data_IF_024851019248
#
_entry.id   IF_024851019248
#
_cell.length_a   1.000
_cell.length_b   1.000
_cell.length_c   1.000
_cell.angle_alpha   90.00
_cell.angle_beta   90.00
_cell.angle_gamma   90.00
#
_symmetry.space_group_name_H-M   'P 1'
#
loop_
_entity.id
_entity.type
_entity.pdbx_description
1 polymer ?
#
# COMPACT_ATOMS: atom_id res chain seq x y z
N UNK A 1 -28.10 -19.17 -69.42
CA UNK A 1 -27.57 -19.84 -67.96
C UNK A 1 -27.47 -18.75 -67.61
N UNK A 2 -28.13 -18.61 -66.45
CA UNK A 2 -27.74 -17.10 -65.74
C UNK A 2 -27.84 -17.60 -64.32
N UNK A 3 -26.80 -17.17 -63.52
CA UNK A 3 -26.05 -17.43 -62.57
C UNK A 3 -25.18 -16.09 -62.02
N UNK A 4 -26.06 -15.36 -61.32
CA UNK A 4 -25.51 -14.06 -60.63
C UNK A 4 -25.58 -14.45 -59.42
N UNK A 5 -24.36 -15.31 -58.24
CA UNK A 5 -24.89 -15.67 -57.08
C UNK A 5 -24.72 -14.05 -56.29
N UNK A 6 -25.82 -13.76 -55.50
CA UNK A 6 -25.89 -13.32 -54.63
C UNK A 6 -25.10 -12.92 -53.39
N UNK A 7 -24.51 -11.89 -53.12
CA UNK A 7 -23.29 -11.69 -51.67
C UNK A 7 -24.55 -11.27 -50.78
N UNK A 8 -24.92 -12.22 -50.40
CA UNK A 8 -25.73 -11.64 -48.92
C UNK A 8 -24.60 -10.59 -47.48
N UNK A 9 -24.88 -9.50 -48.04
CA UNK A 9 -25.23 -8.22 -47.16
C UNK A 9 -25.12 -9.20 -45.64
N UNK A 10 -23.95 -9.03 -44.82
CA UNK A 10 -24.31 -8.89 -43.48
C UNK A 10 -24.78 -8.14 -42.53
N UNK A 11 -26.13 -8.25 -42.27
CA UNK A 11 -26.58 -6.68 -41.42
C UNK A 11 -25.70 -6.36 -39.95
N UNK A 12 -25.07 -4.93 -40.87
CA UNK A 12 -24.91 -4.08 -39.71
C UNK A 12 -25.75 -3.64 -39.28
N UNK A 13 -25.66 -4.03 -37.67
CA UNK A 13 -26.61 -3.65 -36.71
C UNK A 13 -25.65 -2.71 -35.81
N UNK A 14 -26.46 -1.01 -36.13
CA UNK A 14 -26.26 0.11 -35.96
C UNK A 14 -26.21 -0.15 -34.44
N UNK A 15 -25.26 0.48 -33.76
CA UNK A 15 -25.07 0.38 -32.16
C UNK A 15 -26.35 1.49 -31.73
N UNK A 16 -26.98 1.86 -30.93
CA UNK A 16 -28.13 2.46 -30.71
C UNK A 16 -28.02 2.96 -29.12
N UNK A 17 -28.45 4.17 -28.58
CA UNK A 17 -28.27 4.88 -26.69
C UNK A 17 -26.77 4.57 -26.58
N UNK A 18 -26.95 4.30 -25.48
CA UNK A 18 -25.64 3.97 -24.54
C UNK A 18 -24.84 3.39 -25.16
N UNK A 19 -24.89 2.28 -26.09
CA UNK A 19 -24.34 1.28 -26.71
C UNK A 19 -23.07 1.83 -27.41
N UNK A 20 -23.64 2.92 -28.54
CA UNK A 20 -22.81 3.89 -29.21
C UNK A 20 -21.97 4.67 -28.65
N UNK A 21 -22.34 5.35 -27.47
CA UNK A 21 -21.68 6.20 -26.91
C UNK A 21 -20.63 5.82 -26.19
N UNK A 22 -20.97 3.78 -25.57
CA UNK A 22 -19.75 3.12 -24.75
C UNK A 22 -19.09 2.94 -25.87
N UNK A 23 -18.89 2.46 -27.08
CA UNK A 23 -18.22 1.90 -28.10
C UNK A 23 -17.46 3.50 -28.77
N UNK A 24 -18.19 4.55 -28.65
CA UNK A 24 -17.46 6.12 -29.34
C UNK A 24 -16.17 6.30 -27.85
N UNK A 25 -16.02 5.72 -26.49
CA UNK A 25 -15.42 6.14 -25.61
C UNK A 25 -14.27 5.02 -25.96
N UNK A 26 -14.45 3.51 -26.17
CA UNK A 26 -13.07 3.08 -26.53
C UNK A 26 -12.33 3.82 -27.86
N UNK A 27 -13.24 3.88 -28.55
CA UNK A 27 -12.16 4.38 -29.56
C UNK A 27 -11.89 6.26 -29.36
N UNK A 28 -12.18 6.59 -28.54
CA UNK A 28 -11.47 7.75 -28.39
C UNK A 28 -10.10 7.71 -27.27
N UNK A 29 -10.36 6.52 -26.18
CA UNK A 29 -9.75 5.71 -25.78
C UNK A 29 -7.97 5.33 -26.30
N UNK A 30 -8.32 4.41 -27.56
CA UNK A 30 -7.72 4.00 -28.62
C UNK A 30 -6.90 5.11 -29.09
N UNK A 31 -7.44 5.95 -29.79
CA UNK A 31 -6.92 7.33 -30.22
C UNK A 31 -5.45 8.04 -29.40
N UNK A 32 -6.44 8.43 -28.52
CA UNK A 32 -5.38 9.15 -27.59
C UNK A 32 -4.23 8.52 -26.68
N UNK A 33 -4.50 6.79 -26.98
CA UNK A 33 -3.08 6.52 -26.47
C UNK A 33 -2.03 6.59 -27.94
N UNK A 34 -2.13 6.08 -28.72
CA UNK A 34 -1.43 6.48 -30.11
C UNK A 34 -0.84 8.06 -30.54
N UNK A 35 -1.64 8.78 -29.60
CA UNK A 35 -1.72 10.50 -29.85
C UNK A 35 -0.56 10.58 -28.99
N UNK A 36 -0.53 9.73 -27.63
CA UNK A 36 0.46 10.31 -25.87
C UNK A 36 1.64 9.68 -26.93
N UNK A 37 1.75 8.62 -27.48
CA UNK A 37 3.24 8.05 -27.83
C UNK A 37 3.80 8.28 -29.19
N UNK A 38 3.18 8.96 -30.33
CA UNK A 38 3.24 9.83 -30.98
C UNK A 38 4.04 11.06 -30.94
N UNK A 39 3.28 11.60 -29.99
CA UNK A 39 3.81 12.98 -29.04
C UNK A 39 4.87 13.16 -28.46
N UNK A 40 4.79 12.07 -27.62
CA UNK A 40 6.03 12.01 -26.87
C UNK A 40 7.70 11.46 -27.76
N UNK A 41 7.09 10.81 -28.71
CA UNK A 41 8.09 10.48 -29.67
C UNK A 41 8.04 9.95 -31.24
N UNK A 42 8.32 10.88 -32.01
CA UNK A 42 7.11 11.27 -33.37
C UNK A 42 7.93 9.87 -34.02
N UNK A 43 9.12 9.47 -34.08
CA UNK A 43 10.21 8.44 -34.60
C UNK A 43 10.05 7.24 -33.92
N UNK A 44 9.04 6.84 -33.09
CA UNK A 44 8.80 5.25 -32.51
C UNK A 44 8.38 4.50 -33.45
N UNK A 45 8.47 3.03 -33.42
CA UNK A 45 7.91 2.23 -34.02
C UNK A 45 6.57 1.85 -33.48
N UNK A 46 5.48 1.52 -33.45
CA UNK A 46 4.15 1.20 -33.67
C UNK A 46 3.51 -0.30 -33.38
N UNK A 47 4.44 -1.04 -33.95
CA UNK A 47 3.86 -2.29 -34.57
C UNK A 47 3.52 -2.76 -33.48
N UNK A 48 4.42 -3.24 -32.31
CA UNK A 48 4.09 -3.92 -31.03
C UNK A 48 2.77 -3.62 -30.64
N UNK A 49 2.85 -2.13 -30.21
CA UNK A 49 1.06 -1.43 -29.96
C UNK A 49 0.24 -1.82 -30.88
N UNK A 50 0.52 -1.66 -32.00
CA UNK A 50 -1.01 -2.21 -33.36
C UNK A 50 -1.13 -3.12 -33.03
N UNK A 51 -0.46 -4.19 -32.80
CA UNK A 51 -0.39 -5.32 -32.90
C UNK A 51 -1.19 -5.94 -31.72
N UNK A 52 -0.80 -5.15 -30.30
CA UNK A 52 -1.19 -5.61 -29.56
C UNK A 52 -3.02 -5.17 -29.48
N UNK A 53 -3.24 -3.61 -30.21
CA UNK A 53 -4.55 -3.29 -29.84
C UNK A 53 -5.00 -3.89 -31.09
N UNK A 54 -5.00 -4.67 -31.76
CA UNK A 54 -5.51 -5.18 -32.90
C UNK A 54 -6.12 -6.49 -32.26
N UNK A 55 -5.26 -6.91 -30.89
CA UNK A 55 -6.05 -8.30 -30.16
C UNK A 55 -6.77 -8.03 -29.38
N UNK A 56 -6.53 -6.78 -28.58
CA UNK A 56 -7.35 -6.25 -27.39
C UNK A 56 -8.42 -5.40 -27.60
N UNK A 57 -8.75 -4.65 -28.72
CA UNK A 57 -9.89 -3.78 -29.22
C UNK A 57 -11.21 -4.28 -29.28
N UNK A 58 -10.93 -5.62 -30.19
CA UNK A 58 -12.22 -6.11 -30.25
C UNK A 58 -13.03 -6.25 -29.45
N UNK A 59 -12.20 -7.32 -27.84
CA UNK A 59 -13.20 -7.88 -26.69
C UNK A 59 -13.70 -6.39 -25.72
N UNK A 60 -12.48 -5.34 -25.83
CA UNK A 60 -12.82 -4.45 -25.04
C UNK A 60 -13.84 -3.69 -25.61
N UNK A 61 -14.11 -3.64 -26.60
CA UNK A 61 -15.39 -2.64 -27.72
C UNK A 61 -16.42 -3.33 -27.19
N UNK A 62 -16.07 -4.61 -27.24
CA UNK A 62 -17.87 -5.81 -26.75
C UNK A 62 -18.30 -5.37 -25.19
N UNK A 63 -16.89 -5.49 -24.31
CA UNK A 63 -17.08 -5.53 -22.74
C UNK A 63 -17.94 -4.25 -22.09
N UNK A 64 -17.24 -2.93 -23.12
CA UNK A 64 -18.26 -1.59 -22.71
C UNK A 64 -19.39 -1.61 -23.53
N UNK A 65 -19.86 -2.23 -24.87
CA UNK A 65 -21.09 -1.97 -25.16
C UNK A 65 -22.07 -2.85 -24.18
N UNK A 66 -21.64 -3.82 -23.82
CA UNK A 66 -22.41 -4.80 -23.09
C UNK A 66 -22.94 -4.04 -21.45
N UNK A 67 -21.96 -3.89 -20.89
CA UNK A 67 -21.85 -2.89 -19.90
C UNK A 67 -22.68 -1.76 -19.82
N UNK A 68 -22.48 -1.02 -21.17
CA UNK A 68 -23.78 0.70 -21.38
C UNK A 68 -25.05 -0.27 -20.99
N UNK A 69 -25.64 -1.57 -22.19
CA UNK A 69 -26.60 -2.36 -22.03
C UNK A 69 -27.36 -2.76 -20.97
N UNK A 70 -26.41 -3.25 -20.37
CA UNK A 70 -26.97 -3.79 -18.83
C UNK A 70 -27.12 -2.86 -17.92
N UNK A 71 -26.65 -1.85 -17.86
CA UNK A 71 -27.12 -0.49 -16.57
C UNK A 71 -27.94 -0.13 -17.20
N UNK A 72 -28.82 -0.02 -18.21
CA UNK A 72 -29.73 0.20 -18.37
C UNK A 72 -31.16 -0.75 -17.86
N UNK A 73 -30.31 -2.18 -18.04
CA UNK A 73 -31.14 -3.03 -17.12
C UNK A 73 -31.21 -3.20 -15.72
N UNK A 74 -30.47 -2.51 -14.86
CA UNK A 74 -29.99 -2.82 -13.70
C UNK A 74 -30.78 -1.61 -12.90
N UNK A 75 -31.64 -0.57 -13.61
CA UNK A 75 -32.38 0.26 -12.93
C UNK A 75 -33.61 -0.33 -12.27
N UNK A 76 -34.46 -1.28 -12.27
CA UNK A 76 -34.99 -2.17 -11.52
C UNK A 76 -34.52 -3.25 -11.19
N UNK A 77 -34.15 -3.17 -9.58
CA UNK A 77 -34.84 -4.30 -8.29
C UNK A 77 -33.99 -3.93 -6.91
N UNK A 78 -34.37 -4.28 -6.12
CA UNK A 78 -33.80 -3.96 -4.67
C UNK A 78 -33.51 -5.63 -4.00
N UNK A 79 -32.34 -5.00 -3.21
CA UNK A 79 -31.34 -5.68 -2.49
C UNK A 79 -31.88 -6.80 -1.28
N UNK A 80 -31.02 -7.49 -0.52
CA UNK A 80 -30.67 -7.98 1.04
C UNK A 80 -29.43 -7.81 1.87
N UNK A 81 -29.99 -7.08 2.88
CA UNK A 81 -29.27 -7.27 4.40
C UNK A 81 -28.16 -7.18 4.63
N UNK A 82 -26.81 -6.59 5.26
CA UNK A 82 -25.66 -6.37 5.86
C UNK A 82 -25.24 -5.06 7.22
N UNK A 83 -24.56 -4.45 7.84
CA UNK A 83 -24.33 -3.04 8.22
C UNK A 83 -24.33 -1.99 6.89
N UNK A 84 -24.62 -0.97 7.18
CA UNK A 84 -25.70 -0.30 6.10
C UNK A 84 -24.93 -0.34 4.74
N UNK A 85 -25.08 -0.96 3.91
CA UNK A 85 -24.36 -1.25 2.51
C UNK A 85 -23.92 0.21 1.86
N UNK A 86 -24.47 1.43 2.59
CA UNK A 86 -23.62 2.75 2.34
C UNK A 86 -22.29 3.24 2.52
N UNK A 87 -21.78 2.21 3.20
CA UNK A 87 -20.67 2.08 3.50
C UNK A 87 -19.41 1.52 2.81
N UNK A 88 -19.82 0.48 2.40
CA UNK A 88 -19.14 -0.62 1.42
C UNK A 88 -19.35 -0.17 -0.11
N UNK A 89 -20.21 0.58 -0.15
CA UNK A 89 -20.67 1.12 -1.53
C UNK A 89 -19.06 2.38 -1.48
N UNK A 90 -19.08 3.00 -0.71
CA UNK A 90 -18.02 4.18 -0.81
C UNK A 90 -16.53 3.23 -0.98
N UNK A 91 -16.44 1.91 -0.65
CA UNK A 91 -14.76 1.23 -0.99
C UNK A 91 -14.88 0.16 -2.17
N UNK A 92 -16.10 0.79 -2.92
CA UNK A 92 -16.03 -0.30 -4.29
C UNK A 92 -14.95 0.70 -5.46
N UNK A 93 -14.22 -0.47 -5.84
CA UNK A 93 -13.44 -0.09 -7.10
C UNK A 93 -14.19 0.32 -8.36
N UNK A 94 -13.99 1.74 -8.44
CA UNK A 94 -15.07 2.38 -9.49
C UNK A 94 -14.13 2.11 -10.85
N UNK A 95 -15.15 2.04 -12.25
CA UNK A 95 -14.08 1.79 -13.58
C UNK A 95 -13.36 2.25 -14.37
N UNK A 96 -12.72 3.75 -13.95
CA UNK A 96 -11.90 4.31 -13.84
C UNK A 96 -10.54 4.48 -13.50
N UNK A 97 -10.45 3.16 -13.20
CA UNK A 97 -9.06 2.92 -12.83
C UNK A 97 -7.73 2.63 -13.83
N UNK A 98 -6.64 3.21 -13.31
CA UNK A 98 -5.47 2.84 -14.02
C UNK A 98 -4.89 1.64 -13.09
N UNK A 99 -3.81 0.74 -13.80
CA UNK A 99 -2.83 -0.56 -13.50
C UNK A 99 -1.72 0.51 -12.76
N UNK A 100 -1.41 0.40 -11.40
CA UNK A 100 0.00 1.14 -10.93
C UNK A 100 1.10 -0.20 -11.12
N UNK A 101 0.70 -1.13 -10.32
CA UNK A 101 1.31 -2.75 -10.42
C UNK A 101 0.02 -3.67 -10.66
N UNK A 102 0.60 -4.36 -11.51
CA UNK A 102 0.03 -5.49 -12.40
C UNK A 102 -0.65 -6.60 -11.22
N UNK A 103 -1.95 -6.61 -11.66
CA UNK A 103 -2.74 -7.96 -10.10
C UNK A 103 -2.09 -8.98 -10.53
N UNK A 104 -1.80 -9.93 -9.46
CA UNK A 104 -1.04 -11.09 -9.57
C UNK A 104 -2.14 -12.41 -9.95
N UNK A 105 -1.65 -13.49 -10.32
CA UNK A 105 -2.43 -14.88 -10.20
C UNK A 105 -3.82 -14.99 -9.19
N UNK A 106 -3.52 -14.51 -8.07
CA UNK A 106 -4.06 -14.34 -6.61
C UNK A 106 -5.49 -14.18 -6.26
N UNK A 107 -4.78 -12.67 -6.48
CA UNK A 107 -6.23 -11.88 -7.19
C UNK A 107 -6.93 -11.91 -8.38
N UNK A 108 -6.85 -12.64 -9.26
CA UNK A 108 -7.42 -12.49 -10.92
C UNK A 108 -8.10 -14.29 -10.58
N UNK A 109 -7.63 -15.29 -9.62
CA UNK A 109 -7.99 -16.20 -8.97
C UNK A 109 -9.39 -15.87 -8.23
N UNK A 110 -9.29 -15.26 -7.25
CA UNK A 110 -10.34 -14.78 -6.07
C UNK A 110 -11.29 -14.17 -7.33
N UNK A 111 -11.15 -13.06 -8.22
CA UNK A 111 -12.26 -12.09 -9.38
C UNK A 111 -11.10 -12.16 -10.65
N UNK A 112 -11.61 -12.59 -11.21
CA UNK A 112 -11.00 -11.64 -13.03
C UNK A 112 -12.08 -10.63 -13.22
N UNK A 113 -12.75 -10.04 -12.98
CA UNK A 113 -13.46 -8.83 -13.26
C UNK A 113 -13.03 -7.53 -11.70
N UNK A 114 -13.31 -6.66 -12.20
CA UNK A 114 -13.26 -5.40 -11.55
C UNK A 114 -14.83 -5.45 -10.86
N UNK A 115 -15.87 -5.94 -11.28
CA UNK A 115 -17.30 -6.15 -10.83
C UNK A 115 -17.10 -7.68 -9.81
N UNK A 116 -16.45 -8.71 -10.31
CA UNK A 116 -16.38 -9.61 -8.98
C UNK A 116 -15.37 -9.23 -8.09
N UNK A 117 -14.52 -8.31 -7.99
CA UNK A 117 -13.98 -7.96 -6.97
C UNK A 117 -14.42 -6.94 -6.31
N UNK A 118 -15.48 -6.24 -6.95
CA UNK A 118 -16.50 -5.09 -5.81
C UNK A 118 -17.62 -5.99 -4.96
N UNK A 119 -18.33 -6.88 -6.11
CA UNK A 119 -18.74 -8.86 -5.47
C UNK A 119 -18.14 -9.00 -3.76
N UNK A 120 -16.70 -9.10 -3.83
CA UNK A 120 -15.80 -9.35 -2.80
C UNK A 120 -16.28 -8.18 -2.02
N UNK A 121 -15.64 -7.10 -1.88
CA UNK A 121 -15.80 -6.27 -1.30
C UNK A 121 -17.01 -6.01 -0.57
N UNK A 122 -18.65 -6.17 -1.39
CA UNK A 122 -19.21 -5.90 -0.32
C UNK A 122 -19.96 -6.99 0.63
N UNK A 123 -19.29 -8.44 0.57
CA UNK A 123 -19.19 -9.40 1.51
C UNK A 123 -17.79 -9.44 2.17
N UNK A 124 -16.82 -8.90 1.94
CA UNK A 124 -15.23 -8.90 2.68
C UNK A 124 -15.98 -8.22 3.99
N UNK A 125 -14.40 -9.32 5.38
CA UNK A 125 -14.61 -8.37 6.19
C UNK A 125 -13.90 -7.17 6.37
N UNK A 126 -14.45 -5.86 6.92
CA UNK A 126 -13.87 -4.91 7.11
C UNK A 126 -12.65 -5.04 8.99
N UNK A 127 -11.48 -5.15 8.47
CA UNK A 127 -10.05 -5.54 8.90
C UNK A 127 -9.82 -4.50 9.71
N UNK A 128 -10.18 -3.15 9.39
CA UNK A 128 -9.77 -1.75 9.95
C UNK A 128 -10.19 -0.71 9.01
N UNK A 129 -10.63 0.32 9.73
CA UNK A 129 -10.73 1.52 8.66
C UNK A 129 -10.68 2.92 9.78
N UNK A 130 -10.27 3.88 8.95
CA UNK A 130 -10.03 5.45 10.03
C UNK A 130 -10.03 6.39 9.26
N UNK A 131 -10.62 7.19 9.02
CA UNK A 131 -10.87 8.14 7.71
C UNK A 131 -11.03 7.72 6.56
N UNK A 132 -10.27 8.23 5.98
CA UNK A 132 -10.47 7.55 4.64
C UNK A 132 -9.49 6.60 3.95
N UNK A 133 -9.02 5.70 5.34
CA UNK A 133 -8.42 4.48 4.84
C UNK A 133 -9.38 3.51 5.38
N UNK A 134 -9.30 2.03 4.42
CA UNK A 134 -9.73 1.22 4.93
C UNK A 134 -9.06 -0.52 4.40
N UNK A 135 -8.62 -1.14 5.74
CA UNK A 135 -8.71 -2.50 4.93
C UNK A 135 -9.21 -3.70 4.91
N UNK A 136 -9.68 -4.45 3.90
CA UNK A 136 -11.00 -5.35 3.71
C UNK A 136 -9.93 -6.47 3.50
N UNK A 137 -10.68 -7.65 4.25
CA UNK A 137 -10.41 -9.61 4.04
C UNK A 137 -11.00 -9.41 3.12
N UNK A 138 -11.00 -9.55 1.24
CA UNK A 138 -12.07 -10.22 0.11
C UNK A 138 -11.20 -11.12 0.16
N UNK A 139 -10.87 -12.15 0.36
CA UNK A 139 -10.68 -13.28 0.38
C UNK A 139 -9.64 -14.11 1.95
N UNK A 140 -10.29 -15.21 2.16
CA UNK A 140 -9.24 -16.34 3.11
C UNK A 140 -7.80 -15.74 3.49
N UNK A 141 -7.13 -15.58 2.06
CA UNK A 141 -5.55 -15.39 2.15
C UNK A 141 -5.48 -13.74 1.34
N UNK A 142 -6.05 -13.15 1.23
CA UNK A 142 -6.22 -11.66 0.23
C UNK A 142 -7.06 -10.81 1.17
N UNK A 143 -5.97 -9.81 1.49
CA UNK A 143 -6.92 -8.18 1.42
C UNK A 143 -6.55 -7.34 1.23
N UNK A 144 -7.35 -6.15 0.51
CA UNK A 144 -7.04 -4.92 0.25
C UNK A 144 -6.70 -3.68 0.89
N UNK A 145 -6.05 -2.99 1.29
CA UNK A 145 -5.77 -1.56 1.23
C UNK A 145 -6.49 -0.57 0.37
N UNK A 146 -7.34 0.17 0.80
CA UNK A 146 -7.73 1.12 -0.36
C UNK A 146 -8.23 2.62 0.86
N UNK A 147 -7.68 4.11 0.00
CA UNK A 147 -8.04 4.73 0.57
C UNK A 147 -6.91 6.35 -0.16
N UNK A 148 -7.49 7.67 0.26
CA UNK A 148 -6.69 8.51 -0.61
C UNK A 148 -4.92 9.00 -0.02
N UNK A 149 -3.85 8.88 -0.93
CA UNK A 149 -2.82 9.01 -0.86
C UNK A 149 -2.31 8.08 0.50
N UNK A 150 -2.41 6.60 -0.18
CA UNK A 150 -1.70 5.60 0.04
C UNK A 150 -0.29 5.58 -0.69
N UNK A 151 0.87 5.83 0.14
CA UNK A 151 2.37 5.69 -0.66
C UNK A 151 2.57 4.22 -1.17
N UNK A 152 2.74 4.23 -2.57
CA UNK A 152 3.08 2.81 -3.08
C UNK A 152 4.44 2.89 -3.64
N UNK A 153 4.98 3.89 -3.31
CA UNK A 153 6.78 4.02 -3.74
C UNK A 153 7.70 2.90 -2.98
N UNK A 154 7.14 2.72 -1.35
CA UNK A 154 7.79 1.71 -1.21
C UNK A 154 7.75 0.61 -1.23
N UNK A 155 6.92 -0.04 -2.43
CA UNK A 155 7.08 -1.41 -2.59
C UNK A 155 7.94 -2.18 -3.65
N UNK A 156 8.74 -0.99 -4.35
CA UNK A 156 9.97 -1.37 -4.80
C UNK A 156 11.11 -1.90 -3.86
N UNK A 157 11.07 -0.64 -2.72
CA UNK A 157 11.99 -1.76 -2.01
C UNK A 157 11.62 -2.32 -1.11
N UNK A 158 10.49 -2.84 -0.60
CA UNK A 158 9.95 -3.99 -0.01
C UNK A 158 10.06 -5.60 -0.91
N UNK A 159 10.14 -5.04 -2.38
CA UNK A 159 10.88 -6.39 -3.02
C UNK A 159 12.28 -6.92 -3.50
N UNK A 160 12.80 -5.61 -3.67
CA UNK A 160 14.17 -5.50 -3.02
C UNK A 160 14.67 -6.14 -2.31
N UNK A 161 14.54 -6.31 -0.58
CA UNK A 161 14.24 -6.81 0.56
C UNK A 161 14.14 -8.14 0.16
N UNK A 162 12.69 -8.61 -0.09
CA UNK A 162 12.74 -9.72 -0.43
C UNK A 162 13.79 -10.50 -1.22
N UNK A 163 14.26 -10.07 -2.26
CA UNK A 163 14.98 -10.16 -2.73
C UNK A 163 16.47 -11.07 -2.03
N UNK A 164 16.40 -10.28 -1.42
CA UNK A 164 17.81 -10.54 -0.07
C UNK A 164 17.50 -11.34 0.50
N UNK A 165 16.51 -12.56 0.36
CA UNK A 165 16.26 -13.86 1.26
C UNK A 165 16.57 -13.69 2.81
N UNK A 166 15.82 -12.99 3.35
CA UNK A 166 15.92 -12.48 4.84
C UNK A 166 14.95 -13.14 5.22
N UNK A 167 15.51 -13.60 7.05
CA UNK A 167 14.04 -14.08 7.50
C UNK A 167 12.76 -13.50 7.94
N UNK A 168 12.80 -12.53 7.04
CA UNK A 168 11.10 -11.62 8.04
C UNK A 168 10.28 -12.02 7.14
N UNK A 169 8.93 -12.13 7.62
CA UNK A 169 7.76 -12.39 7.22
C UNK A 169 7.05 -11.42 6.78
N UNK A 170 7.15 -11.21 5.29
CA UNK A 170 6.28 -9.69 4.25
C UNK A 170 5.63 -10.01 3.83
N UNK A 171 4.35 -9.91 3.79
CA UNK A 171 3.10 -10.04 3.26
C UNK A 171 3.61 -9.73 1.42
N UNK A 172 3.21 -10.95 0.26
CA UNK A 172 2.93 -10.32 -0.96
C UNK A 172 2.15 -9.03 -1.61
N UNK A 173 2.65 -8.41 -1.93
CA UNK A 173 1.84 -7.20 -2.52
C UNK A 173 1.42 -8.26 -4.14
N UNK A 174 -0.17 -7.98 -4.49
CA UNK A 174 -0.53 -8.59 -5.10
C UNK A 174 -0.67 -8.01 -6.41
N UNK A 175 -0.65 -6.24 -6.21
CA UNK A 175 -1.08 -5.58 -7.17
C UNK A 175 -1.72 -4.18 -6.70
N UNK A 176 -1.79 -3.10 -7.48
CA UNK A 176 -2.15 -2.21 -7.24
C UNK A 176 -3.29 -1.30 -8.52
N UNK A 177 -4.29 -0.72 -8.14
CA UNK A 177 -5.12 -0.19 -8.82
C UNK A 177 -4.64 1.56 -8.27
N UNK A 178 -5.09 2.69 -9.38
CA UNK A 178 -5.25 3.91 -8.80
C UNK A 178 -6.62 4.23 -9.84
N UNK A 179 -7.29 5.11 -8.84
CA UNK A 179 -8.74 5.79 -9.82
C UNK A 179 -8.39 6.85 -10.58
N UNK A 180 -7.93 6.87 -11.85
CA UNK A 180 -7.80 8.07 -12.38
C UNK A 180 -8.00 9.24 -12.27
N UNK A 181 -6.89 10.81 -12.25
CA UNK A 181 -6.97 11.46 -11.86
C UNK A 181 -7.30 11.80 -10.17
N UNK A 182 -6.98 10.93 -9.31
CA UNK A 182 -7.26 11.24 -8.20
C UNK A 182 -5.96 10.57 -7.63
N UNK A 183 -5.73 10.89 -6.23
CA UNK A 183 -4.95 10.10 -5.60
C UNK A 183 -5.02 8.67 -4.62
N UNK A 184 -6.59 8.30 -5.12
CA UNK A 184 -7.00 6.97 -4.57
C UNK A 184 -6.71 5.73 -4.73
N UNK A 185 -6.13 4.92 -4.24
CA UNK A 185 -5.24 3.86 -4.04
C UNK A 185 -5.89 2.42 -3.89
N UNK A 186 -5.79 1.27 -4.38
CA UNK A 186 -6.16 0.50 -3.72
C UNK A 186 -4.88 -0.98 -4.14
N UNK A 187 -4.64 -1.33 -3.36
CA UNK A 187 -3.46 -1.44 -2.64
C UNK A 187 -3.64 -3.08 -2.49
N UNK A 188 -3.66 -4.51 -3.22
CA UNK A 188 -4.25 -5.86 -2.98
C UNK A 188 -2.76 -6.60 -2.49
N UNK A 189 -3.17 -6.99 -1.12
CA UNK A 189 -1.68 -7.86 -0.31
C UNK A 189 -2.22 -9.51 0.41
N UNK A 190 -1.44 -10.07 0.80
CA UNK A 190 -1.66 -11.28 1.53
C UNK A 190 -2.26 -11.04 2.42
N UNK A 191 -3.38 -11.78 3.26
CA UNK A 191 -3.97 -11.52 4.53
C UNK A 191 -2.84 -12.41 5.30
N UNK A 192 -2.12 -11.28 6.41
CA UNK A 192 -1.34 -12.27 7.11
C UNK A 192 -2.35 -13.03 8.53
N UNK A 193 -1.94 -14.09 8.85
CA UNK A 193 -2.51 -15.11 9.64
C UNK A 193 -2.60 -14.49 11.28
N UNK A 194 -3.16 -14.74 12.14
CA UNK A 194 -3.03 -14.44 13.38
C UNK A 194 -3.73 -12.59 13.64
N UNK A 195 -3.16 -12.60 14.93
CA UNK A 195 -4.21 -11.10 15.46
C UNK A 195 -2.78 -10.08 15.73
N UNK A 196 -3.05 -8.67 15.64
CA UNK A 196 -2.04 -7.92 15.56
C UNK A 196 -1.61 -8.12 17.28
N UNK A 197 -0.34 -7.73 17.36
CA UNK A 197 0.52 -8.35 18.82
C UNK A 197 0.18 -7.65 19.83
N UNK A 198 -0.05 -6.06 19.69
CA UNK A 198 -0.71 -5.14 20.51
C UNK A 198 -1.88 -5.55 20.96
N UNK A 199 -3.02 -6.28 20.26
CA UNK A 199 -4.14 -6.73 20.92
C UNK A 199 -3.92 -8.22 21.43
N UNK A 200 -3.27 -8.59 21.54
CA UNK A 200 -2.74 -9.97 22.52
C UNK A 200 -2.10 -9.62 23.51
N UNK A 201 -1.27 -8.54 23.42
CA UNK A 201 0.46 -7.91 24.16
C UNK A 201 0.29 -8.40 26.01
N UNK A 202 -1.20 -8.26 26.23
CA UNK A 202 -1.49 -7.98 27.95
C UNK A 202 -1.48 -9.43 28.35
N UNK A 203 -2.17 -10.39 27.47
CA UNK A 203 -2.54 -11.84 27.66
C UNK A 203 -1.22 -12.69 27.48
N UNK A 204 -0.13 -12.82 27.13
CA UNK A 204 1.33 -13.11 26.88
C UNK A 204 1.64 -13.05 28.30
N UNK A 205 2.09 -14.33 28.41
CA UNK A 205 2.89 -14.41 29.45
C UNK A 205 4.51 -14.18 29.28
N UNK A 206 5.07 -13.81 30.23
CA UNK A 206 6.92 -13.11 30.42
C UNK A 206 7.58 -14.35 28.99
N UNK A 207 7.66 -15.67 29.39
CA UNK A 207 8.09 -16.46 28.38
C UNK A 207 7.98 -15.81 27.01
N UNK A 208 6.20 -15.88 26.65
CA UNK A 208 6.23 -15.77 25.23
C UNK A 208 6.49 -14.44 24.98
N UNK A 209 6.36 -13.09 25.64
CA UNK A 209 7.03 -11.81 25.35
C UNK A 209 8.52 -11.84 25.25
N UNK A 210 8.86 -12.80 25.85
CA UNK A 210 10.34 -12.77 25.70
C UNK A 210 10.61 -14.12 24.30
N UNK A 211 9.98 -14.87 23.87
CA UNK A 211 10.03 -15.79 22.55
C UNK A 211 9.77 -14.29 21.54
N UNK A 212 8.71 -13.41 21.80
CA UNK A 212 8.49 -12.52 20.39
C UNK A 212 9.44 -11.27 20.18
N UNK A 213 10.50 -10.90 21.55
CA UNK A 213 11.69 -10.50 21.45
C UNK A 213 12.94 -10.76 20.89
N UNK A 214 12.68 -12.40 21.07
CA UNK A 214 13.57 -12.87 20.51
C UNK A 214 13.29 -13.12 19.28
N UNK A 215 12.60 -12.91 18.25
CA UNK A 215 12.14 -13.09 16.97
C UNK A 215 12.43 -12.06 16.35
N UNK A 216 11.96 -10.83 16.87
CA UNK A 216 11.91 -9.40 16.79
C UNK A 216 13.46 -9.05 16.94
N UNK A 217 14.47 -9.81 17.61
CA UNK A 217 16.13 -9.58 17.42
C UNK A 217 16.48 -9.76 16.53
N UNK A 218 16.15 -10.80 16.07
CA UNK A 218 16.47 -11.72 14.58
C UNK A 218 16.05 -10.98 13.46
N UNK A 219 14.91 -10.40 12.94
CA UNK A 219 14.37 -9.55 11.82
C UNK A 219 15.20 -8.13 11.94
N UNK A 220 14.98 -7.25 13.03
CA UNK A 220 15.66 -6.42 12.93
C UNK A 220 17.20 -6.75 12.88
N UNK A 221 17.66 -7.65 13.55
CA UNK A 221 19.44 -7.82 13.25
C UNK A 221 19.10 -7.94 11.33
N UNK A 222 18.74 -9.10 10.87
CA UNK A 222 18.51 -8.77 9.63
C UNK A 222 18.27 -8.05 8.52
N UNK A 223 17.28 -7.14 8.85
CA UNK A 223 16.73 -5.83 8.42
C UNK A 223 18.21 -4.77 8.67
N UNK A 224 18.72 -4.87 9.56
CA UNK A 224 19.95 -3.79 9.88
C UNK A 224 21.12 -4.04 8.93
N UNK A 225 21.41 -5.33 8.84
CA UNK A 225 22.54 -5.58 8.26
C UNK A 225 22.62 -5.43 6.93
N UNK A 226 21.16 -4.99 6.16
CA UNK A 226 21.15 -4.54 4.70
C UNK A 226 21.81 -3.16 4.74
N UNK A 227 22.97 -3.40 3.38
CA UNK A 227 23.74 -1.99 3.42
C UNK A 227 22.68 -0.90 2.49
N UNK A 228 22.74 0.49 3.24
CA UNK A 228 22.24 1.30 2.66
C UNK A 228 23.11 1.55 1.28
N UNK A 229 22.90 1.52 0.12
CA UNK A 229 23.56 1.83 -1.07
C UNK A 229 22.71 2.94 -1.39
N UNK A 230 23.21 4.25 -0.95
CA UNK A 230 22.87 5.24 -1.96
C UNK A 230 22.91 4.89 -3.34
N UNK A 231 21.51 4.75 -3.76
CA UNK A 231 21.23 4.56 -5.23
C UNK A 231 22.12 5.27 -6.09
N UNK A 232 22.46 4.80 -7.22
CA UNK A 232 23.30 5.66 -8.13
C UNK A 232 22.32 6.54 -8.69
N UNK A 233 21.36 6.84 -8.28
CA UNK A 233 19.91 7.90 -8.76
C UNK A 233 20.54 9.14 -7.80
N UNK A 234 20.07 10.13 -8.13
CA UNK A 234 20.30 11.48 -7.68
C UNK A 234 19.21 11.70 -6.93
N UNK A 235 19.26 11.38 -5.37
CA UNK A 235 17.60 11.60 -4.63
C UNK A 235 17.62 10.42 -3.59
N UNK A 236 19.12 9.53 -3.43
CA UNK A 236 18.78 8.90 -2.12
C UNK A 236 17.73 9.27 -0.64
N UNK A 237 16.95 8.87 -0.35
CA UNK A 237 16.43 9.93 0.36
C UNK A 237 16.19 8.85 1.84
N UNK A 238 16.87 9.70 2.95
CA UNK A 238 16.33 9.33 4.14
C UNK A 238 15.15 9.11 4.32
N UNK A 239 14.89 7.94 5.47
CA UNK A 239 13.41 7.54 5.55
C UNK A 239 12.23 7.50 4.76
N UNK A 240 10.97 6.38 5.12
CA UNK A 240 10.09 6.24 4.17
C UNK A 240 9.05 7.28 4.57
N UNK A 241 7.80 6.98 3.65
CA UNK A 241 7.11 7.89 3.80
C UNK A 241 6.86 9.00 3.68
N UNK A 242 6.62 9.89 5.21
CA UNK A 242 6.42 11.00 5.22
C UNK A 242 7.69 12.17 4.69
N UNK A 243 8.90 11.70 5.56
CA UNK A 243 9.80 12.73 5.08
C UNK A 243 10.09 12.73 3.30
N UNK A 244 9.68 11.35 2.99
CA UNK A 244 10.23 11.06 1.23
C UNK A 244 9.37 12.17 0.74
N UNK A 245 7.86 12.31 0.95
CA UNK A 245 6.86 12.66 0.55
C UNK A 245 6.90 14.36 0.47
N UNK A 246 7.57 14.47 1.25
CA UNK A 246 7.93 15.96 1.35
C UNK A 246 9.07 16.53 0.91
N UNK A 247 9.89 15.91 0.98
CA UNK A 247 11.80 17.13 0.79
C UNK A 247 12.31 15.70 0.53
N UNK A 248 13.39 15.21 -0.72
CA UNK A 248 14.63 14.32 -0.58
C UNK A 248 15.63 15.14 0.62
N UNK A 249 15.56 14.15 1.21
CA UNK A 249 16.39 14.15 2.89
C UNK A 249 17.93 13.40 2.85
N UNK A 250 19.13 14.10 2.54
CA UNK A 250 20.22 12.85 2.41
C UNK A 250 20.86 12.95 2.98
N UNK A 251 21.03 13.36 3.98
CA UNK A 251 21.68 13.26 5.24
C UNK A 251 20.75 13.65 6.46
N UNK A 252 21.83 12.92 7.76
CA UNK A 252 20.95 13.36 9.20
C UNK A 252 20.82 14.90 9.41
N UNK A 253 21.60 16.07 9.23
CA UNK A 253 21.56 16.93 9.18
C UNK A 253 20.12 17.46 8.87
N UNK A 254 20.24 17.16 7.61
CA UNK A 254 18.79 17.19 6.79
C UNK A 254 17.93 17.29 7.42
N UNK A 255 17.35 15.50 8.15
CA UNK A 255 16.74 15.04 8.79
C UNK A 255 16.45 15.77 10.11
N UNK A 256 17.55 16.18 10.69
CA UNK A 256 17.36 16.87 11.93
C UNK A 256 16.45 18.06 11.62
N UNK A 257 16.98 19.00 10.78
CA UNK A 257 16.26 20.06 10.49
C UNK A 257 14.57 19.92 10.02
N UNK A 258 14.44 18.68 9.23
CA UNK A 258 12.80 18.33 8.60
C UNK A 258 12.40 17.74 9.95
N UNK A 259 12.88 17.41 11.33
CA UNK A 259 11.82 17.22 12.56
C UNK A 259 11.61 18.31 12.77
N UNK A 260 12.74 19.27 13.25
CA UNK A 260 13.05 20.49 14.02
C UNK A 260 11.81 21.88 13.29
N UNK A 261 11.79 21.71 11.51
CA UNK A 261 10.83 22.40 11.24
C UNK A 261 9.80 22.45 10.77
N UNK A 262 9.08 24.24 11.39
CA UNK A 262 7.72 24.50 11.30
C UNK A 262 7.38 25.70 10.57
N UNK A 263 7.29 25.48 9.57
CA UNK A 263 6.69 26.98 8.71
C UNK A 263 5.70 27.89 9.07
N UNK A 264 4.64 26.64 9.99
CA UNK A 264 3.68 27.91 10.48
C UNK A 264 4.21 28.49 11.72
N UNK A 265 5.48 28.11 12.73
CA UNK A 265 6.10 28.51 13.94
C UNK A 265 7.40 29.85 13.56
N UNK A 266 7.60 30.38 14.66
CA UNK A 266 8.88 31.32 14.47
C UNK A 266 9.26 30.62 15.05
N UNK A 267 10.39 30.99 14.81
CA UNK A 267 12.37 30.23 15.67
C UNK A 267 11.77 30.97 16.82
N UNK A 268 11.95 30.16 18.09
CA UNK A 268 12.25 30.67 19.59
C UNK A 268 13.18 29.90 20.02
N UNK A 269 13.96 30.92 21.01
CA UNK A 269 14.94 29.91 22.10
C UNK A 269 14.61 28.55 22.58
N UNK A 270 13.59 28.18 22.77
CA UNK A 270 13.36 26.80 22.89
C UNK A 270 14.00 25.69 21.89
N UNK A 271 13.28 26.42 20.30
CA UNK A 271 13.88 25.43 18.94
C UNK A 271 14.90 25.31 19.12
N UNK A 272 15.66 26.65 19.25
CA UNK A 272 17.07 26.51 19.21
C UNK A 272 18.05 25.48 20.52
N UNK A 273 17.37 25.45 21.80
CA UNK A 273 17.59 24.60 22.32
C UNK A 273 17.66 23.11 22.17
N UNK A 274 16.52 22.93 21.67
CA UNK A 274 16.16 21.17 20.97
C UNK A 274 17.08 20.92 19.85
N UNK A 275 17.54 21.87 19.30
CA UNK A 275 18.19 21.57 17.76
C UNK A 275 19.84 21.23 18.78
N UNK A 276 20.02 21.79 19.43
CA UNK A 276 21.55 21.72 20.36
C UNK A 276 21.51 20.84 20.68
N UNK A 277 20.97 19.57 20.72
CA UNK A 277 20.65 18.37 21.68
C UNK A 277 20.63 17.21 20.47
N UNK A 278 20.48 17.68 19.48
CA UNK A 278 19.85 16.92 18.28
C UNK A 278 21.54 16.18 17.56
N UNK A 279 22.08 15.23 17.62
CA UNK A 279 23.37 14.83 17.55
C UNK A 279 23.09 14.33 15.83
N UNK A 280 24.35 14.21 15.20
CA UNK A 280 24.61 13.15 13.97
C UNK A 280 25.61 12.53 14.04
N UNK A 281 25.60 11.16 12.71
CA UNK A 281 26.73 10.15 12.59
C UNK A 281 26.09 9.12 13.38
N UNK A 282 25.08 8.94 13.61
CA UNK A 282 24.58 7.58 13.47
C UNK A 282 24.38 6.67 12.43
N UNK A 283 24.17 5.37 12.64
CA UNK A 283 24.52 4.80 11.70
C UNK A 283 22.85 4.34 10.63
N UNK A 284 22.52 4.86 9.38
CA UNK A 284 21.52 4.05 9.28
C UNK A 284 21.09 2.64 9.01
N UNK A 285 19.63 2.67 9.44
CA UNK A 285 18.67 1.26 9.16
C UNK A 285 17.78 1.13 8.57
N UNK A 286 17.54 0.31 8.55
CA UNK A 286 15.92 -0.26 8.01
C UNK A 286 14.98 0.07 9.10
N UNK A 287 13.66 0.93 9.04
CA UNK A 287 12.92 1.02 10.02
C UNK A 287 11.30 0.28 9.79
N UNK A 288 11.07 -0.54 10.35
CA UNK A 288 9.53 -1.09 9.80
C UNK A 288 8.49 -0.51 11.48
N UNK A 289 7.12 -0.46 11.08
CA UNK A 289 5.86 -0.13 11.83
C UNK A 289 5.07 -1.33 13.12
N UNK A 290 4.56 -2.62 11.84
CA UNK A 290 4.15 -2.82 12.52
C UNK A 290 3.98 -4.65 12.53
N UNK A 291 3.78 -5.49 13.61
CA UNK A 291 3.94 -6.88 13.58
C UNK A 291 2.59 -7.66 14.20
N UNK A 292 2.13 -8.67 13.34
CA UNK A 292 1.24 -9.38 13.62
C UNK A 292 1.86 -10.99 14.30
N UNK A 293 0.80 -11.45 14.69
CA UNK A 293 1.33 -12.84 15.68
C UNK A 293 0.35 -13.71 15.49
N UNK A 294 0.77 -15.20 14.88
CA UNK A 294 0.14 -16.21 15.56
C UNK A 294 0.45 -16.94 16.60
N UNK A 295 -0.11 -18.15 17.36
CA UNK A 295 -0.48 -18.73 18.66
C UNK A 295 -0.62 -20.24 17.40
N UNK A 296 0.31 -21.18 17.83
CA UNK A 296 1.25 -22.17 17.47
C UNK A 296 -0.01 -23.32 18.30
N UNK A 297 -0.58 -23.00 19.51
CA UNK A 297 -1.36 -23.57 20.23
C UNK A 297 -1.55 -22.79 21.75
N UNK A 298 -2.58 -22.93 22.19
CA UNK A 298 -2.65 -21.88 23.53
C UNK A 298 -1.95 -22.82 24.56
N UNK A 299 -1.24 -24.09 24.72
CA UNK A 299 -0.66 -24.44 25.51
C UNK A 299 0.54 -24.04 24.69
N UNK A 300 1.17 -23.35 23.86
CA UNK A 300 2.47 -23.11 23.88
C UNK A 300 3.13 -21.95 24.45
N UNK A 301 3.83 -22.16 25.08
CA UNK A 301 4.74 -21.21 25.80
C UNK A 301 5.70 -20.55 24.54
N UNK A 302 5.93 -20.80 23.45
CA UNK A 302 5.90 -19.81 22.33
C UNK A 302 4.74 -19.16 21.43
N UNK A 303 5.14 -17.88 20.78
CA UNK A 303 4.24 -17.26 20.00
C UNK A 303 4.96 -16.93 19.06
N UNK A 304 4.45 -16.88 17.91
CA UNK A 304 5.55 -16.80 16.05
C UNK A 304 4.42 -15.71 15.68
N UNK A 305 6.11 -14.76 15.53
CA UNK A 305 5.71 -13.92 14.25
C UNK A 305 5.40 -14.20 12.69
N UNK A 306 3.76 -13.96 12.17
CA UNK A 306 3.24 -14.59 11.36
C UNK A 306 3.75 -13.35 10.48
N UNK A 307 3.79 -12.30 10.22
CA UNK A 307 4.59 -11.11 9.23
C UNK A 307 4.39 -9.76 10.08
N UNK A 308 5.24 -8.71 8.98
CA UNK A 308 5.26 -7.58 9.73
C UNK A 308 4.63 -6.88 8.64
N UNK A 309 3.79 -6.16 9.05
CA UNK A 309 2.83 -5.24 7.87
C UNK A 309 3.32 -3.64 7.97
N UNK A 310 2.30 -2.55 6.91
CA UNK A 310 2.22 -1.65 7.01
C UNK A 310 3.62 -0.68 6.51
N UNK A 311 4.19 -1.29 6.12
CA UNK A 311 5.82 -0.83 5.13
C UNK A 311 5.41 0.51 4.56
N UNK A 312 4.88 1.32 4.39
CA UNK A 312 4.33 2.49 4.17
C UNK A 312 5.57 3.62 4.97
N UNK A 313 5.55 3.73 5.40
CA UNK A 313 6.34 4.64 6.66
C UNK A 313 8.50 4.00 6.34
N UNK A 314 8.17 2.68 6.22
CA UNK A 314 9.49 2.10 5.92
C UNK A 314 11.03 2.76 5.32
N UNK A 315 11.96 2.75 6.13
CA UNK A 315 12.84 3.46 5.01
C UNK A 315 14.14 3.36 5.96
N UNK A 316 15.36 4.24 5.25
CA UNK A 316 16.64 4.39 5.99
C UNK A 316 16.45 5.13 7.09
N UNK A 317 16.44 5.37 8.45
CA UNK A 317 16.57 6.22 9.51
C UNK A 317 18.06 5.64 10.22
N UNK A 318 18.36 6.88 11.37
CA UNK A 318 19.24 6.62 11.95
C UNK A 318 18.62 6.10 13.19
N UNK A 319 19.77 4.96 13.20
CA UNK A 319 19.78 3.45 14.02
C UNK A 319 18.83 3.58 15.59
N UNK A 320 18.53 4.93 15.93
CA UNK A 320 17.64 5.20 17.20
C UNK A 320 16.15 5.47 16.77
N UNK A 321 15.77 5.43 15.32
CA UNK A 321 14.91 5.65 15.21
C UNK A 321 13.94 4.97 15.65
N UNK A 322 14.02 3.72 15.60
CA UNK A 322 13.20 2.26 15.72
C UNK A 322 12.95 2.12 17.10
N UNK A 323 14.21 2.60 17.66
CA UNK A 323 13.56 3.08 19.76
C UNK A 323 12.99 4.22 20.10
N UNK A 324 12.77 5.34 19.11
CA UNK A 324 11.55 5.61 19.55
C UNK A 324 10.45 5.28 18.86
N UNK A 325 10.46 5.08 17.59
CA UNK A 325 8.76 4.29 17.43
C UNK A 325 8.20 3.38 18.03
N UNK A 326 9.22 2.61 18.44
CA UNK A 326 8.79 1.08 19.00
C UNK A 326 8.05 1.50 20.79
N UNK A 327 8.52 2.99 21.24
CA UNK A 327 7.95 3.52 22.37
C UNK A 327 7.02 4.47 22.23
N UNK A 328 6.65 5.07 21.24
CA UNK A 328 5.71 6.59 20.89
C UNK A 328 4.31 5.70 21.53
N UNK A 329 3.66 4.84 21.40
CA UNK A 329 2.77 4.62 21.58
C UNK A 329 2.34 3.94 23.31
N UNK A 330 3.69 3.78 24.16
CA UNK A 330 3.62 3.38 25.39
C UNK A 330 3.00 4.56 26.34
N UNK A 331 1.45 4.29 26.80
CA UNK A 331 1.14 5.72 28.25
C UNK A 331 1.06 4.54 29.08
N UNK A 332 1.18 5.42 30.70
CA UNK A 332 0.71 4.23 31.61
C UNK A 332 -0.79 3.58 31.46
N UNK A 333 -1.38 2.77 31.84
CA UNK A 333 -2.26 2.16 31.73
C UNK A 333 -2.86 1.87 30.40
N UNK A 334 -1.93 1.41 29.40
CA UNK A 334 -2.21 0.83 28.32
C UNK A 334 -2.07 -0.17 27.59
N UNK A 335 -2.51 -1.13 27.23
CA UNK A 335 -2.48 -2.80 27.63
C UNK A 335 -1.07 -3.34 27.11
N UNK A 336 0.12 -2.55 26.48
CA UNK A 336 1.30 -2.59 26.38
C UNK A 336 2.38 -2.17 27.19
N UNK A 337 1.57 -1.63 28.50
CA UNK A 337 2.50 -0.94 29.69
C UNK A 337 4.12 -1.74 29.65
N UNK A 338 4.26 -2.89 29.34
CA UNK A 338 5.38 -3.53 29.95
C UNK A 338 5.86 -3.94 28.54
N UNK A 339 5.34 -3.44 27.59
CA UNK A 339 6.75 -3.34 25.91
C UNK A 339 7.90 -2.58 26.20
N UNK A 340 8.06 -2.05 26.76
CA UNK A 340 9.57 -1.29 26.95
C UNK A 340 10.74 -2.48 27.79
N UNK A 341 10.12 -3.28 28.68
CA UNK A 341 11.23 -4.35 29.10
C UNK A 341 11.69 -5.44 27.85
N UNK A 342 10.83 -5.64 26.72
CA UNK A 342 10.69 -6.62 25.57
C UNK A 342 11.35 -5.99 24.20
N UNK A 343 11.76 -4.94 24.59
CA UNK A 343 12.60 -4.41 23.55
C UNK A 343 13.79 -4.88 22.82
N UNK A 344 14.13 -5.40 21.38
CA UNK A 344 14.61 -6.17 20.97
C UNK A 344 16.18 -5.12 20.96
N UNK A 345 17.20 -6.69 22.25
CA UNK A 345 18.29 -5.52 21.92
C UNK A 345 19.37 -4.90 20.78
N UNK A 346 18.68 -5.65 19.77
CA UNK A 346 19.63 -5.27 18.25
C UNK A 346 18.74 -3.49 18.16
N UNK A 347 17.92 -2.93 18.35
CA UNK A 347 16.99 -1.72 18.42
C UNK A 347 18.04 -0.45 19.22
N UNK A 348 18.93 -0.82 20.05
CA UNK A 348 19.74 -0.18 20.74
C UNK A 348 18.68 0.14 21.85
N UNK A 349 19.74 1.78 22.79
CA UNK A 349 18.61 2.11 23.43
C UNK A 349 19.47 3.30 23.84
N UNK A 350 18.33 4.35 23.39
CA UNK A 350 18.55 6.02 23.09
C UNK A 350 17.37 6.62 24.11
N UNK A 351 17.96 7.41 25.10
CA UNK A 351 17.28 7.83 26.24
C UNK A 351 17.44 9.08 25.74
N UNK A 352 18.42 9.74 25.17
CA UNK A 352 18.67 11.48 25.18
C UNK A 352 18.09 11.41 23.81
N UNK A 353 18.03 10.48 22.75
CA UNK A 353 17.38 11.11 21.33
C UNK A 353 15.73 10.81 21.75
N UNK A 354 15.47 9.70 22.54
CA UNK A 354 13.85 9.69 22.94
C UNK A 354 13.55 10.95 23.55
N UNK A 355 14.09 11.44 24.59
CA UNK A 355 13.65 13.06 25.26
C UNK A 355 13.96 13.94 24.36
N UNK A 356 14.61 13.63 23.58
CA UNK A 356 14.37 14.93 21.99
C UNK A 356 13.26 14.99 21.03
N UNK A 357 13.05 13.91 20.92
CA UNK A 357 11.82 13.19 20.11
C UNK A 357 10.53 13.84 21.20
N UNK A 358 10.52 13.54 21.99
CA UNK A 358 9.07 14.11 23.04
C UNK A 358 9.24 15.85 22.99
N UNK A 359 10.30 16.32 23.36
CA UNK A 359 10.41 17.71 23.17
C UNK A 359 9.83 18.25 22.17
N UNK A 360 10.22 17.26 20.81
CA UNK A 360 10.13 18.05 19.55
C UNK A 360 8.47 17.89 19.16
N UNK A 361 7.74 16.59 19.71
CA UNK A 361 6.56 16.69 19.82
C UNK A 361 5.44 17.49 20.45
N UNK A 362 6.09 17.63 21.47
CA UNK A 362 5.44 19.51 22.41
C UNK A 362 5.70 20.42 21.61
N UNK A 363 6.47 20.76 20.49
CA UNK A 363 6.60 22.14 20.10
C UNK A 363 6.92 22.10 18.76
N UNK A 364 7.46 21.45 18.14
CA UNK A 364 7.42 21.23 16.47
C UNK A 364 6.28 21.32 16.09
N UNK A 365 5.87 19.81 16.19
CA UNK A 365 4.55 19.12 15.50
C UNK A 365 3.44 19.38 16.11
#
# INVERSE_FOLDING_TARGET
MVGQACVRGTPSNKLTGAAAEAAAKVNKLLLHEFTVRVNNNPSTDLEELIQFKLKTYLPLRQLFVDSAVEAESMKNTESPSGPPLAVREEFLIPSDVVVIHPLSMDVTRAAHTIRGINDLILHSDILWHFGSTAVLGIAPNLAMKLGNYIDVDHLAMVEDIKRQNLRVPIPDTHGVLQQTGTTRNFVFMSRVPGQPLGSIWKTLSPYQKASVREQLDAIFSDLRSLPFTPSDEPGAVYGGGTPRRYTPISNETEFNHFLSFNPRRTETSHIVMIRSYMTTGHRLCLYISEAFTGTDDVLSERVTITGIIDWEMCGWYPEYWEYLKALNTIFPGCDCEDWWEYLPTTIGVWPKEHAVDLMLDKWCR
#
